data_IF_535621824958
#
_entry.id   IF_535621824958
#
_cell.length_a   1.000
_cell.length_b   1.000
_cell.length_c   1.000
_cell.angle_alpha   90.00
_cell.angle_beta   90.00
_cell.angle_gamma   90.00
#
_symmetry.space_group_name_H-M   'P 1'
#
loop_
_entity.id
_entity.type
_entity.pdbx_description
1 polymer ?
#
# COMPACT_ATOMS: atom_id res chain seq x y z
N UNK A 1 1.28 -13.46 -8.14
CA UNK A 1 1.10 -13.10 -10.05
C UNK A 1 2.71 -13.28 -10.09
N UNK A 2 3.37 -13.56 -10.72
CA UNK A 2 4.48 -13.10 -11.65
C UNK A 2 4.33 -11.97 -12.58
N UNK A 3 5.02 -11.18 -12.79
CA UNK A 3 5.26 -9.92 -13.59
C UNK A 3 4.34 -10.46 -14.78
N UNK A 4 4.60 -11.38 -15.59
CA UNK A 4 4.55 -11.98 -16.85
C UNK A 4 2.81 -11.75 -17.33
N UNK A 5 1.78 -11.44 -16.40
CA UNK A 5 0.34 -11.61 -16.92
C UNK A 5 0.10 -10.16 -16.74
N UNK A 6 0.45 -9.17 -15.83
CA UNK A 6 -0.16 -7.66 -16.03
C UNK A 6 0.94 -7.10 -17.16
N UNK A 7 2.06 -7.99 -17.92
CA UNK A 7 2.65 -7.42 -18.92
C UNK A 7 1.85 -7.90 -20.43
N UNK A 8 1.59 -9.05 -20.47
CA UNK A 8 0.43 -9.58 -21.42
C UNK A 8 -1.02 -9.07 -21.34
N UNK A 9 -1.53 -8.70 -20.49
CA UNK A 9 -2.85 -7.54 -20.70
C UNK A 9 -2.75 -6.48 -21.50
N UNK A 10 -1.13 -5.62 -20.69
CA UNK A 10 -0.92 -4.31 -21.01
C UNK A 10 -0.14 -4.09 -22.32
N UNK A 11 0.81 -4.86 -22.89
CA UNK A 11 0.49 -5.01 -24.46
C UNK A 11 -0.42 -5.36 -25.36
N UNK A 12 -0.90 -6.47 -25.16
CA UNK A 12 -2.52 -6.53 -25.83
C UNK A 12 -3.60 -5.17 -25.63
N UNK A 13 -3.51 -3.96 -24.67
CA UNK A 13 -3.98 -3.21 -25.03
C UNK A 13 -3.15 -2.14 -25.73
N UNK A 14 -2.29 -2.31 -26.25
CA UNK A 14 -1.42 -1.46 -26.73
C UNK A 14 -0.43 -0.02 -25.98
N UNK A 15 -0.57 -0.70 -24.43
CA UNK A 15 0.82 0.22 -23.42
C UNK A 15 2.02 -0.93 -23.39
N UNK A 16 2.72 -0.11 -22.88
CA UNK A 16 4.44 -0.90 -22.62
C UNK A 16 4.53 -1.06 -20.97
N UNK A 17 4.61 -1.78 -20.31
CA UNK A 17 5.07 -2.44 -18.81
C UNK A 17 6.59 -1.70 -19.00
N UNK A 18 7.27 -1.17 -18.45
CA UNK A 18 8.56 -0.55 -17.83
C UNK A 18 9.21 -1.34 -16.21
N UNK A 19 10.23 -1.84 -16.70
CA UNK A 19 10.40 -2.33 -15.05
C UNK A 19 11.43 -1.04 -14.57
N UNK A 20 12.02 0.20 -15.28
CA UNK A 20 12.94 0.98 -15.02
C UNK A 20 12.22 2.13 -14.79
N UNK A 21 12.70 2.76 -13.66
CA UNK A 21 11.66 4.55 -13.65
C UNK A 21 11.99 5.65 -14.59
N UNK A 22 11.07 5.52 -15.05
CA UNK A 22 10.84 6.37 -16.13
C UNK A 22 10.14 7.93 -16.34
N UNK A 23 9.97 9.48 -16.60
CA UNK A 23 9.44 10.26 -16.11
C UNK A 23 8.19 10.26 -17.45
N UNK A 24 8.37 9.31 -18.32
CA UNK A 24 7.16 9.26 -19.12
C UNK A 24 6.32 8.12 -18.67
N UNK A 25 6.36 7.93 -17.79
CA UNK A 25 5.40 6.73 -17.30
C UNK A 25 3.99 7.27 -16.85
N UNK A 26 2.97 6.75 -16.66
CA UNK A 26 1.73 7.31 -17.13
C UNK A 26 1.04 6.80 -15.83
N UNK A 27 1.08 5.17 -14.95
CA UNK A 27 0.91 4.95 -14.29
C UNK A 27 2.16 4.05 -13.27
N UNK A 28 2.01 4.10 -11.83
CA UNK A 28 2.80 3.05 -11.12
C UNK A 28 1.96 1.61 -10.90
N UNK A 29 2.43 0.65 -11.42
CA UNK A 29 1.79 -0.66 -10.43
C UNK A 29 1.79 -1.09 -9.52
N UNK A 30 1.52 -1.26 -8.38
CA UNK A 30 2.22 -1.81 -6.92
C UNK A 30 1.35 -3.25 -6.86
N UNK A 31 2.52 -3.91 -5.93
CA UNK A 31 2.03 -5.04 -5.24
C UNK A 31 1.81 -5.11 -4.04
N UNK A 32 2.68 -4.08 -3.03
CA UNK A 32 3.24 -4.09 -1.68
C UNK A 32 3.36 -2.74 -1.28
N UNK A 33 2.75 -1.85 -0.91
CA UNK A 33 2.67 -0.60 -0.04
C UNK A 33 4.44 -0.87 1.06
N UNK A 34 4.87 -1.45 1.20
CA UNK A 34 6.29 -1.69 2.08
C UNK A 34 7.65 -1.79 0.67
N UNK A 35 7.27 -2.05 -0.10
CA UNK A 35 8.33 -2.45 -1.39
C UNK A 35 8.98 -1.20 -1.35
N UNK A 36 10.29 -0.39 -1.86
CA UNK A 36 11.60 0.48 -2.01
C UNK A 36 10.88 1.53 -2.82
N UNK A 37 10.34 0.39 -3.85
CA UNK A 37 9.52 1.23 -5.28
C UNK A 37 8.81 1.81 -4.86
N UNK A 38 7.30 1.69 -4.38
CA UNK A 38 6.82 2.01 -3.80
C UNK A 38 7.00 3.68 -3.31
N UNK A 39 7.84 3.23 -2.20
CA UNK A 39 7.65 4.53 -1.65
C UNK A 39 8.86 5.54 -2.37
N UNK A 40 9.43 5.11 -3.28
CA UNK A 40 10.03 5.86 -4.09
C UNK A 40 9.15 6.52 -5.11
N UNK A 41 8.71 5.72 -5.76
CA UNK A 41 7.16 6.46 -6.58
C UNK A 41 6.43 7.50 -5.91
N UNK A 42 6.15 7.17 -4.74
CA UNK A 42 5.46 8.07 -4.42
C UNK A 42 5.97 9.52 -3.87
N UNK A 43 7.35 9.33 -3.10
CA UNK A 43 8.03 10.59 -2.97
C UNK A 43 8.42 11.38 -4.28
N UNK A 44 8.29 10.78 -5.22
CA UNK A 44 9.59 11.17 -6.41
C UNK A 44 8.91 11.57 -8.12
N UNK A 45 7.47 10.79 -8.12
CA UNK A 45 7.36 10.86 -9.03
C UNK A 45 6.14 11.21 -9.71
N UNK A 46 5.41 11.63 -8.68
CA UNK A 46 4.42 12.43 -8.59
C UNK A 46 3.13 12.03 -9.39
N UNK A 47 3.00 10.82 -10.09
CA UNK A 47 2.14 9.66 -10.68
C UNK A 47 1.03 9.25 -9.83
N UNK A 48 0.21 9.07 -10.22
CA UNK A 48 -0.96 7.88 -9.81
C UNK A 48 -0.63 6.17 -9.62
N UNK A 49 -0.72 6.24 -8.61
CA UNK A 49 -0.13 4.53 -7.99
C UNK A 49 -1.15 3.97 -8.12
N UNK A 50 -1.22 2.84 -8.81
CA UNK A 50 -2.39 2.28 -8.69
C UNK A 50 -2.27 0.47 -8.32
N UNK A 51 -3.28 -0.14 -7.72
CA UNK A 51 -3.03 -1.60 -7.44
C UNK A 51 -3.14 -2.58 -9.08
N UNK A 52 -3.18 -3.73 -9.26
CA UNK A 52 -3.15 -4.75 -10.57
C UNK A 52 -4.88 -4.24 -10.55
N UNK A 53 -5.80 -4.48 -10.00
CA UNK A 53 -7.20 -4.69 -10.22
C UNK A 53 -7.97 -3.41 -11.07
N UNK A 54 -6.99 -2.32 -11.81
CA UNK A 54 -7.11 -1.31 -12.20
C UNK A 54 -6.63 -1.55 -13.52
N UNK A 55 -5.69 -2.34 -14.29
CA UNK A 55 -5.46 -3.03 -15.01
C UNK A 55 -6.09 -3.87 -15.50
N UNK A 56 -7.05 -4.96 -14.55
CA UNK A 56 -7.51 -5.79 -15.32
C UNK A 56 -9.30 -5.22 -15.35
N UNK A 57 -9.36 -4.45 -14.76
CA UNK A 57 -10.29 -3.21 -15.07
C UNK A 57 -10.62 -2.98 -16.07
N UNK A 58 -9.15 -2.67 -17.09
CA UNK A 58 -9.07 -1.49 -18.29
C UNK A 58 -9.35 -2.74 -19.26
N UNK A 59 -8.80 -3.92 -18.86
CA UNK A 59 -8.80 -4.98 -19.52
C UNK A 59 -10.15 -5.60 -19.85
N UNK A 60 -11.02 -5.92 -18.58
CA UNK A 60 -12.06 -6.16 -19.03
C UNK A 60 -13.28 -4.78 -19.42
N UNK A 61 -12.81 -3.93 -19.78
CA UNK A 61 -14.07 -2.84 -19.90
C UNK A 61 -13.22 -2.08 -21.86
N UNK A 62 -11.95 -2.60 -22.30
CA UNK A 62 -11.06 -2.50 -23.35
C UNK A 62 -11.33 -1.11 -23.45
N UNK A 63 -10.67 -0.61 -22.33
CA UNK A 63 -10.41 1.05 -21.97
C UNK A 63 -9.91 1.56 -21.07
N UNK A 64 -8.90 2.63 -20.73
CA UNK A 64 -8.24 2.84 -19.55
C UNK A 64 -9.63 3.52 -18.87
N UNK A 65 -10.13 3.40 -17.72
CA UNK A 65 -10.88 3.43 -17.06
C UNK A 65 -10.26 4.25 -15.81
N UNK A 66 -11.32 5.72 -15.28
CA UNK A 66 -10.78 6.59 -14.34
C UNK A 66 -10.00 5.67 -13.18
N UNK A 67 -8.60 5.83 -12.66
CA UNK A 67 -8.31 5.48 -11.87
C UNK A 67 -8.36 5.35 -9.78
N UNK A 68 -9.24 6.74 -9.77
CA UNK A 68 -9.03 7.23 -8.58
C UNK A 68 -9.62 6.07 -7.45
N UNK A 69 -10.73 5.11 -7.83
CA UNK A 69 -11.16 3.92 -6.77
C UNK A 69 -10.01 3.04 -6.67
N UNK A 70 -9.25 3.20 -7.88
CA UNK A 70 -8.00 1.81 -7.91
C UNK A 70 -6.67 2.13 -6.64
N UNK A 71 -6.55 3.61 -6.74
CA UNK A 71 -5.96 3.96 -5.49
C UNK A 71 -5.08 3.13 -4.28
N UNK A 72 -3.74 3.01 -4.62
CA UNK A 72 -3.17 2.25 -3.33
C UNK A 72 -3.28 3.01 -2.67
N UNK A 73 -3.75 2.91 -1.44
CA UNK A 73 -4.48 3.49 0.08
C UNK A 73 -2.86 3.34 1.02
N UNK A 74 -2.23 4.20 1.85
CA UNK A 74 -1.11 3.77 2.47
C UNK A 74 -0.79 2.57 3.38
N UNK A 75 -2.13 1.94 3.95
CA UNK A 75 -2.04 0.78 4.56
C UNK A 75 -2.55 -0.75 4.01
N UNK A 76 -2.58 -0.74 2.53
CA UNK A 76 -3.16 -1.50 1.90
C UNK A 76 -2.44 -2.92 2.19
N UNK A 77 -2.98 -3.56 2.16
CA UNK A 77 -2.44 -5.17 2.75
C UNK A 77 -1.73 -5.33 3.83
N UNK A 78 -2.17 -4.04 4.83
CA UNK A 78 -1.20 -3.73 6.06
C UNK A 78 -2.11 -4.65 7.33
N UNK A 79 -2.15 -5.65 8.22
CA UNK A 79 -2.26 -5.77 9.63
C UNK A 79 -1.75 -5.20 10.58
N UNK A 80 -2.50 -4.47 11.14
CA UNK A 80 -2.21 -3.32 12.13
C UNK A 80 -2.73 -4.18 13.32
N UNK A 81 -1.72 -4.12 14.61
CA UNK A 81 -2.43 -4.69 15.69
C UNK A 81 -1.37 -3.43 16.40
N UNK A 82 -2.42 -3.45 17.71
CA UNK A 82 -2.28 -1.74 18.75
C UNK A 82 -2.31 -2.86 20.46
N UNK A 83 -1.37 -2.22 21.26
CA UNK A 83 -1.06 -2.85 22.37
C UNK A 83 -0.81 -1.81 23.31
N UNK A 84 -0.69 -2.08 24.36
CA UNK A 84 -0.34 -1.09 25.95
C UNK A 84 -0.87 0.65 25.46
N UNK A 85 -2.09 0.89 24.74
CA UNK A 85 -2.68 2.07 24.32
C UNK A 85 -4.04 2.16 25.26
N UNK A 86 -4.60 3.19 25.62
CA UNK A 86 -5.69 3.54 26.12
C UNK A 86 -7.30 2.81 25.20
N UNK A 87 -8.08 3.02 25.50
CA UNK A 87 -9.40 2.63 24.69
C UNK A 87 -9.49 3.49 23.66
N UNK A 88 -9.86 5.06 23.63
CA UNK A 88 -9.45 6.14 23.03
C UNK A 88 -8.66 5.58 21.76
N UNK A 89 -7.36 6.20 22.21
CA UNK A 89 -6.52 5.55 21.43
C UNK A 89 -6.56 4.68 20.02
N UNK A 90 -6.61 3.63 21.07
CA UNK A 90 -7.28 2.39 19.96
C UNK A 90 -8.35 2.28 18.86
N UNK A 91 -9.26 2.98 19.06
CA UNK A 91 -10.23 3.17 18.31
C UNK A 91 -10.22 4.61 17.21
N UNK A 92 -9.02 5.56 17.44
CA UNK A 92 -8.77 6.65 16.56
C UNK A 92 -8.09 5.90 15.89
N UNK A 93 -7.05 5.09 16.36
CA UNK A 93 -6.11 3.62 15.35
C UNK A 93 -6.93 3.33 14.91
N UNK A 94 -8.10 2.31 14.98
CA UNK A 94 -8.45 1.55 14.11
C UNK A 94 -9.18 2.38 12.91
N UNK A 95 -9.99 3.46 13.46
CA UNK A 95 -10.70 4.53 12.56
C UNK A 95 -9.26 4.72 11.79
N UNK A 96 -8.42 5.06 12.07
CA UNK A 96 -6.98 5.69 10.97
C UNK A 96 -6.79 4.69 9.66
N UNK A 97 -6.59 3.18 10.37
CA UNK A 97 -6.02 2.41 10.10
C UNK A 97 -6.87 1.92 8.74
N UNK A 98 -8.25 2.03 8.91
CA UNK A 98 -9.65 1.19 8.10
C UNK A 98 -10.19 2.34 7.34
N UNK A 99 -9.90 3.77 7.22
CA UNK A 99 -9.71 5.06 6.07
C UNK A 99 -8.35 4.70 5.36
N UNK A 100 -7.35 4.31 6.00
CA UNK A 100 -6.31 4.16 4.87
C UNK A 100 -5.88 2.72 4.50
N UNK A 101 -7.48 2.02 4.32
CA UNK A 101 -7.16 0.48 3.36
C UNK A 101 -6.71 -0.39 4.15
N UNK A 102 -6.03 -0.38 5.42
CA UNK A 102 -5.79 -1.67 6.24
C UNK A 102 -6.74 -2.22 6.95
N UNK A 103 -6.05 -3.15 7.96
CA UNK A 103 -6.71 -4.13 8.44
C UNK A 103 -6.48 -4.01 10.13
N UNK A 104 -7.21 -3.63 11.10
CA UNK A 104 -6.84 -3.33 12.47
C UNK A 104 -7.64 -4.40 12.87
N UNK A 105 -6.82 -5.21 13.85
CA UNK A 105 -6.48 -6.49 14.89
C UNK A 105 -6.91 -5.69 16.29
N UNK A 106 -7.33 -5.82 17.48
CA UNK A 106 -7.07 -5.59 18.86
C UNK A 106 -6.13 -6.33 19.43
N UNK A 107 -5.45 -7.45 18.85
CA UNK A 107 -4.62 -8.51 19.40
C UNK A 107 -4.06 -8.32 18.23
N UNK A 108 -2.50 -9.26 18.87
CA UNK A 108 -1.50 -9.28 17.73
C UNK A 108 -1.65 -10.91 17.71
N UNK A 109 -1.83 -10.91 16.19
CA UNK A 109 -2.29 -12.50 15.45
C UNK A 109 -1.08 -12.71 14.46
N UNK A 110 -0.88 -13.59 13.87
CA UNK A 110 0.04 -14.18 13.15
C UNK A 110 0.06 -13.56 11.85
N UNK A 111 -0.63 -13.20 11.56
CA UNK A 111 -1.04 -12.12 10.59
C UNK A 111 -0.79 -10.96 10.07
N UNK A 112 -0.51 -10.53 11.50
CA UNK A 112 -0.11 -9.05 11.63
C UNK A 112 1.46 -8.58 11.04
N UNK A 113 1.45 -7.57 10.52
CA UNK A 113 2.44 -6.95 10.03
C UNK A 113 2.59 -6.12 10.39
N UNK A 114 2.44 -5.32 10.98
CA UNK A 114 3.13 -4.01 12.43
C UNK A 114 2.36 -4.14 13.50
N UNK A 115 2.96 -3.79 14.50
CA UNK A 115 2.50 -3.69 16.02
C UNK A 115 2.55 -2.03 16.36
N UNK A 116 1.47 -1.35 16.81
CA UNK A 116 1.70 -0.13 17.39
C UNK A 116 1.61 -0.61 19.02
N UNK A 117 2.78 0.26 19.58
CA UNK A 117 2.69 0.51 21.06
C UNK A 117 3.09 1.52 21.50
N UNK A 118 2.30 1.72 22.94
CA UNK A 118 2.90 3.25 23.39
C UNK A 118 4.31 2.68 23.70
N UNK A 119 5.26 3.83 23.45
CA UNK A 119 6.47 3.95 24.00
C UNK A 119 6.71 4.96 25.26
N UNK A 120 6.07 5.22 25.65
CA UNK A 120 6.30 5.65 27.23
C UNK A 120 6.94 4.92 28.60
N UNK A 121 6.81 3.42 27.81
CA UNK A 121 7.95 2.86 29.26
C UNK A 121 9.01 2.50 28.62
N UNK A 122 9.62 3.12 27.60
CA UNK A 122 11.17 2.59 27.48
C UNK A 122 12.06 3.77 28.26
N UNK A 123 12.42 3.31 29.33
CA UNK A 123 13.67 4.01 29.96
C UNK A 123 14.81 3.79 29.53
N UNK A 124 15.56 5.19 29.15
CA UNK A 124 16.81 5.50 28.75
C UNK A 124 17.78 5.15 29.44
N UNK A 125 18.48 4.35 30.37
CA UNK A 125 19.42 4.43 31.06
C UNK A 125 20.84 4.57 30.66
N UNK A 126 21.11 5.48 30.84
CA UNK A 126 22.70 5.78 30.65
C UNK A 126 23.75 5.53 31.45
N UNK A 127 24.39 4.14 31.34
CA UNK A 127 25.30 3.76 33.28
C UNK A 127 26.50 4.93 32.66
N UNK A 128 26.71 5.52 33.63
CA UNK A 128 27.97 6.48 33.84
C UNK A 128 29.05 5.31 34.50
#
# INVERSE_FOLDING_TARGET
MTNNEIDKLVTAMGGLLQTKASPDINFVIVKNVLAGKYKWALNNLKKPIVSENWVHQCWKEHRVVPHDSYRVLPFSGLTISVTQMPSHEREEIKKIVLQNGGKYSAELIEKSTHLVCDISLIIYIILL
#
